data_IF_024761020531
#
_entry.id   IF_024761020531
#
_cell.length_a   1.000
_cell.length_b   1.000
_cell.length_c   1.000
_cell.angle_alpha   90.00
_cell.angle_beta   90.00
_cell.angle_gamma   90.00
#
_symmetry.space_group_name_H-M   'P 1'
#
loop_
_entity.id
_entity.type
_entity.pdbx_description
1 polymer ?
#
# COMPACT_ATOMS: atom_id res chain seq x y z
N UNK A 1 22.80 -25.62 16.58
CA UNK A 1 22.46 -24.77 15.53
C UNK A 1 21.42 -24.35 15.94
N UNK A 2 21.61 -23.19 16.69
CA UNK A 2 20.06 -21.95 17.37
C UNK A 2 19.22 -21.81 16.04
N UNK A 3 17.88 -21.91 15.76
CA UNK A 3 17.10 -21.78 15.31
C UNK A 3 16.85 -20.34 15.98
N UNK A 4 17.41 -19.32 15.10
CA UNK A 4 16.86 -18.25 15.19
C UNK A 4 15.71 -17.99 14.97
N UNK A 5 14.36 -17.51 16.12
CA UNK A 5 13.50 -17.65 15.77
C UNK A 5 13.33 -16.43 15.33
N UNK A 6 12.11 -16.22 14.12
CA UNK A 6 11.69 -15.45 12.51
C UNK A 6 11.28 -14.15 13.93
N UNK A 7 11.24 -13.11 13.42
CA UNK A 7 11.22 -12.06 13.75
C UNK A 7 10.20 -11.36 13.06
N UNK A 8 9.01 -11.52 13.42
CA UNK A 8 7.11 -10.96 12.60
C UNK A 8 6.46 -9.88 13.32
N UNK A 9 5.53 -9.11 13.09
CA UNK A 9 5.14 -8.31 13.92
C UNK A 9 4.08 -9.27 14.65
N UNK A 10 3.75 -8.70 16.29
CA UNK A 10 3.16 -9.75 16.85
C UNK A 10 1.63 -8.87 18.11
N UNK A 11 0.76 -9.26 17.69
CA UNK A 11 -0.20 -8.78 18.65
C UNK A 11 -1.35 -8.21 17.75
N UNK A 12 -2.61 -7.16 18.54
CA UNK A 12 -3.45 -6.46 17.66
C UNK A 12 -3.18 -4.93 16.98
N UNK A 13 -4.22 -4.85 16.35
CA UNK A 13 -3.75 -3.51 15.44
C UNK A 13 -4.81 -2.83 14.79
N UNK A 14 -5.13 -1.67 15.00
CA UNK A 14 -6.64 -0.71 14.62
C UNK A 14 -6.00 -0.58 13.22
N UNK A 15 -5.29 -0.55 12.36
CA UNK A 15 -5.26 -0.94 11.25
C UNK A 15 -3.67 -1.79 10.70
N UNK A 16 -4.34 -2.63 9.40
CA UNK A 16 -3.20 -3.37 8.91
C UNK A 16 -3.33 -3.02 7.70
N UNK A 17 -2.37 -2.16 6.41
CA UNK A 17 -2.53 -1.65 4.93
C UNK A 17 -1.53 -2.34 4.45
N UNK A 18 -1.04 -1.95 2.49
CA UNK A 18 -0.35 -2.24 2.04
C UNK A 18 0.42 -1.17 1.55
N UNK A 19 1.90 -1.09 1.28
CA UNK A 19 2.32 -0.44 0.71
C UNK A 19 2.78 -0.40 -0.91
N UNK A 20 2.42 -1.57 -0.90
CA UNK A 20 2.27 -2.20 -2.63
C UNK A 20 3.55 -2.76 -2.55
N UNK A 21 4.44 -2.17 -4.10
CA UNK A 21 5.36 -2.85 -4.94
C UNK A 21 4.46 -3.98 -5.88
N UNK A 22 3.61 -4.93 -5.98
CA UNK A 22 2.46 -5.30 -6.39
C UNK A 22 1.59 -5.46 -5.84
N UNK A 23 0.26 -6.13 -6.60
CA UNK A 23 -1.15 -6.04 -5.89
C UNK A 23 -0.85 -7.52 -4.65
N UNK A 24 0.42 -7.85 -4.95
CA UNK A 24 0.31 -9.08 -4.08
C UNK A 24 -0.27 -8.71 -2.25
N UNK A 25 0.53 -8.09 -1.88
CA UNK A 25 0.14 -7.64 -0.62
C UNK A 25 -1.06 -7.64 0.55
N UNK A 26 -2.12 -6.78 -0.72
CA UNK A 26 -3.34 -6.06 -0.74
C UNK A 26 -4.11 -7.49 -0.87
N UNK A 27 -4.44 -8.77 -2.00
CA UNK A 27 -4.79 -9.80 -1.97
C UNK A 27 -4.55 -10.56 -0.85
N UNK A 28 -2.72 -10.76 -0.39
CA UNK A 28 -2.96 -10.97 1.25
C UNK A 28 -3.24 -10.84 2.37
N UNK A 29 -3.82 -9.56 2.32
CA UNK A 29 -4.05 -8.89 3.89
C UNK A 29 -5.83 -9.66 3.88
N UNK A 30 -6.42 -9.25 2.62
CA UNK A 30 -7.38 -9.87 2.01
C UNK A 30 -7.94 -11.51 2.70
N UNK A 31 -7.13 -12.35 2.33
CA UNK A 31 -7.37 -13.20 2.61
C UNK A 31 -6.71 -14.03 4.06
N UNK A 32 -6.27 -13.39 4.64
CA UNK A 32 -5.84 -13.61 5.93
C UNK A 32 -6.87 -12.31 6.99
N UNK A 33 -8.03 -12.01 6.02
CA UNK A 33 -9.13 -10.87 6.94
C UNK A 33 -8.55 -9.69 7.48
N UNK A 34 -7.07 -9.69 6.86
CA UNK A 34 -6.41 -8.29 8.24
C UNK A 34 -7.15 -7.04 7.22
N UNK A 35 -7.36 -6.90 5.97
CA UNK A 35 -7.58 -5.59 5.21
C UNK A 35 -9.14 -4.88 5.21
N UNK A 36 -8.98 -3.93 5.69
CA UNK A 36 -10.40 -3.34 6.25
C UNK A 36 -11.21 -2.64 5.17
N UNK A 37 -10.17 -1.89 4.15
CA UNK A 37 -10.56 -1.46 2.91
C UNK A 37 -9.43 -1.49 2.20
N UNK A 38 -9.86 -0.76 0.71
CA UNK A 38 -8.61 -1.25 -0.57
C UNK A 38 -8.05 0.49 -0.12
N UNK A 39 -6.44 0.45 0.05
CA UNK A 39 -5.75 1.14 -0.03
C UNK A 39 -5.20 1.52 -1.13
N UNK A 40 -4.21 2.76 -1.21
CA UNK A 40 -3.66 3.93 -2.20
C UNK A 40 -3.25 2.68 -3.54
N UNK A 41 -2.16 2.03 -2.39
CA UNK A 41 -1.50 1.41 -2.85
C UNK A 41 -1.70 -0.13 -3.21
N UNK A 42 -2.67 -0.54 -3.56
CA UNK A 42 -3.13 -1.72 -3.45
C UNK A 42 -3.19 -2.52 -4.88
N UNK A 43 -3.68 -1.31 -5.86
CA UNK A 43 -4.01 -1.80 -7.16
C UNK A 43 -2.57 -1.32 -8.42
N UNK A 44 -1.78 -0.87 -8.35
CA UNK A 44 -0.60 -0.26 -8.67
C UNK A 44 1.14 -0.77 -8.14
N UNK A 45 1.60 -1.35 -9.43
CA UNK A 45 3.11 -1.81 -8.99
C UNK A 45 3.80 -0.37 -8.96
N UNK A 46 3.83 -0.58 -7.07
CA UNK A 46 4.95 1.27 -6.80
C UNK A 46 6.26 0.40 -6.55
N UNK A 47 6.87 0.25 -7.55
CA UNK A 47 8.30 -0.24 -7.51
C UNK A 47 9.00 0.80 -6.70
N UNK A 48 9.36 1.98 -6.78
CA UNK A 48 9.71 2.75 -6.07
C UNK A 48 9.35 3.22 -4.75
N UNK A 49 10.14 3.01 -3.31
CA UNK A 49 9.85 3.15 -2.25
C UNK A 49 9.73 4.77 -1.78
N UNK A 50 10.64 5.41 -2.59
CA UNK A 50 10.70 6.85 -2.64
C UNK A 50 9.69 7.52 -3.03
N UNK A 51 8.98 6.97 -4.44
CA UNK A 51 8.14 7.23 -4.57
C UNK A 51 6.78 7.33 -3.87
N UNK A 52 6.55 6.04 -2.61
CA UNK A 52 5.64 5.95 -1.92
C UNK A 52 5.83 6.81 -0.63
N UNK A 53 7.20 7.02 -0.47
CA UNK A 53 6.89 8.62 0.48
C UNK A 53 6.76 9.89 -0.24
N UNK A 54 6.94 10.19 -1.63
CA UNK A 54 6.39 11.07 -2.06
C UNK A 54 5.37 11.69 -2.06
N UNK A 55 4.23 9.85 -2.27
CA UNK A 55 2.74 10.40 -2.23
C UNK A 55 2.04 10.26 -1.21
N UNK A 56 2.97 9.77 0.31
CA UNK A 56 2.10 10.04 1.52
C UNK A 56 2.42 11.78 2.02
N UNK A 57 3.65 12.31 1.03
CA UNK A 57 3.85 14.26 1.63
C UNK A 57 3.50 14.83 0.76
N UNK A 58 3.07 14.68 -0.81
CA UNK A 58 2.91 15.58 -1.86
C UNK A 58 2.00 15.23 -2.56
N UNK A 59 0.73 14.11 -2.01
CA UNK A 59 -0.31 13.31 -2.82
C UNK A 59 0.17 13.04 -4.21
N UNK A 60 -0.93 12.92 -4.83
CA UNK A 60 -0.89 12.13 -6.48
C UNK A 60 -0.86 13.07 -7.37
N UNK A 61 -0.73 14.10 -7.69
CA UNK A 61 -1.10 15.17 -8.55
C UNK A 61 0.39 15.05 -9.70
N UNK A 62 1.49 14.89 -9.15
CA UNK A 62 2.42 14.38 -10.15
C UNK A 62 2.61 13.19 -10.67
N UNK A 63 1.55 11.99 -10.57
CA UNK A 63 1.45 10.72 -11.08
C UNK A 63 1.18 10.72 -12.40
N UNK A 64 1.06 10.47 -13.58
CA UNK A 64 0.69 9.96 -14.72
C UNK A 64 0.42 11.36 -15.70
N UNK A 65 1.68 12.25 -15.61
CA UNK A 65 1.68 13.47 -16.66
C UNK A 65 1.61 13.31 -17.64
N UNK A 66 0.41 14.04 -18.70
CA UNK A 66 0.35 13.42 -20.41
C UNK A 66 1.98 13.34 -20.39
N UNK A 67 2.96 13.53 -20.45
CA UNK A 67 4.32 13.53 -21.11
C UNK A 67 5.19 12.32 -20.56
N UNK A 68 4.72 11.55 -19.43
CA UNK A 68 5.00 10.41 -18.79
C UNK A 68 4.04 8.90 -18.85
N UNK A 69 2.88 9.20 -19.61
CA UNK A 69 2.48 8.19 -19.94
C UNK A 69 2.93 7.25 -21.20
N UNK A 70 3.16 6.09 -20.91
CA UNK A 70 3.38 5.11 -21.70
C UNK A 70 2.65 4.10 -21.61
N UNK A 71 1.95 3.74 -22.93
CA UNK A 71 0.57 2.50 -22.78
C UNK A 71 1.68 1.48 -23.38
N UNK A 72 1.74 0.30 -22.41
CA UNK A 72 2.24 -0.84 -23.03
C UNK A 72 1.61 -1.91 -23.74
N UNK A 73 0.29 -1.66 -23.68
CA UNK A 73 -0.85 -2.35 -24.58
C UNK A 73 -2.17 -2.59 -23.60
N UNK A 74 -2.66 -4.08 -23.63
CA UNK A 74 -3.85 -4.68 -22.75
C UNK A 74 -3.15 -5.39 -21.84
N UNK A 75 -3.53 -5.74 -21.03
CA UNK A 75 -4.18 -6.49 -20.08
C UNK A 75 -5.50 -7.09 -20.14
N UNK A 76 -6.07 -8.46 -19.94
CA UNK A 76 -7.27 -9.03 -20.35
C UNK A 76 -8.14 -7.78 -20.55
N UNK A 77 -9.20 -7.07 -20.21
CA UNK A 77 -9.98 -5.97 -20.18
C UNK A 77 -9.47 -4.83 -19.62
N UNK A 78 -8.00 -4.57 -19.62
CA UNK A 78 -7.50 -3.39 -18.77
C UNK A 78 -6.57 -2.62 -19.60
N UNK A 79 -6.38 -1.38 -19.58
CA UNK A 79 -5.58 -1.20 -20.45
C UNK A 79 -4.12 -0.94 -19.52
N UNK A 80 -3.14 -1.50 -20.10
CA UNK A 80 -1.70 -1.31 -19.08
C UNK A 80 -1.00 -0.32 -19.57
N UNK A 81 -0.67 0.85 -18.43
CA UNK A 81 -0.01 2.17 -18.52
C UNK A 81 1.32 2.15 -17.74
N UNK A 82 2.09 2.30 -18.02
CA UNK A 82 3.22 3.38 -17.19
C UNK A 82 3.32 4.55 -16.98
N UNK A 83 2.98 5.62 -15.66
CA UNK A 83 4.25 6.28 -15.63
C UNK A 83 5.82 6.08 -15.87
N UNK A 84 6.55 7.25 -16.49
CA UNK A 84 7.69 6.37 -16.84
C UNK A 84 8.72 7.90 -16.10
N UNK A 85 7.90 8.75 -15.44
CA UNK A 85 8.83 9.03 -14.53
C UNK A 85 8.74 8.42 -12.86
N UNK A 86 7.79 8.14 -12.06
CA UNK A 86 7.38 7.62 -11.30
C UNK A 86 7.72 6.18 -11.02
N UNK A 87 8.03 5.25 -12.39
CA UNK A 87 7.85 3.86 -12.70
C UNK A 87 6.32 3.13 -12.10
N UNK A 88 5.53 3.85 -11.99
CA UNK A 88 3.90 3.28 -11.69
C UNK A 88 3.68 2.41 -12.54
N UNK A 89 2.81 1.71 -12.84
CA UNK A 89 2.33 1.02 -13.53
C UNK A 89 0.82 0.46 -13.14
N UNK A 90 -0.33 0.86 -13.97
CA UNK A 90 -1.69 0.17 -13.55
C UNK A 90 -1.50 -0.48 -14.60
N UNK A 91 -2.26 -1.63 -14.51
CA UNK A 91 -2.31 -3.52 -15.51
C UNK A 91 -4.32 -3.84 -15.35
N UNK A 92 -4.93 -2.63 -14.04
CA UNK A 92 -5.55 -3.83 -13.24
C UNK A 92 -7.42 -2.31 -13.35
N UNK A 93 -6.83 -1.25 -13.42
CA UNK A 93 -7.47 0.16 -13.01
C UNK A 93 -8.29 1.06 -13.81
N UNK A 94 -7.44 0.22 -15.24
CA UNK A 94 -8.01 1.36 -16.20
C UNK A 94 -8.61 0.16 -17.30
N UNK A 95 -10.22 0.19 -17.21
CA UNK A 95 -10.62 -1.04 -18.37
C UNK A 95 -10.91 -0.25 -20.00
N UNK A 96 -10.87 -0.95 -20.45
CA UNK A 96 -10.88 -1.12 -22.01
C UNK A 96 -11.83 0.25 -22.12
N UNK A 97 -12.55 -0.32 -21.56
CA UNK A 97 -14.55 0.25 -22.00
C UNK A 97 -14.27 2.08 -21.65
N UNK A 98 -13.53 1.98 -20.39
CA UNK A 98 -13.32 3.59 -19.89
C UNK A 98 -12.43 4.12 -20.70
N UNK A 99 -11.65 3.83 -21.85
CA UNK A 99 -10.64 4.28 -22.39
C UNK A 99 -11.64 4.61 -23.56
N UNK A 100 -12.68 4.88 -24.46
CA UNK A 100 -13.01 4.76 -25.22
C UNK A 100 -12.76 6.08 -26.10
N UNK A 101 -12.85 7.19 -24.86
CA UNK A 101 -12.40 8.47 -25.40
C UNK A 101 -10.83 9.04 -25.14
N UNK A 102 -10.18 7.99 -24.94
CA UNK A 102 -8.80 8.16 -24.64
C UNK A 102 -8.27 8.20 -23.35
N UNK A 103 -7.21 7.81 -23.09
CA UNK A 103 -6.94 6.66 -21.62
C UNK A 103 -6.59 7.89 -20.64
N UNK A 104 -6.57 9.12 -21.20
CA UNK A 104 -5.89 10.22 -19.91
C UNK A 104 -7.54 10.63 -19.41
N UNK A 105 -8.32 10.49 -19.48
CA UNK A 105 -9.97 10.70 -18.68
C UNK A 105 -9.88 9.25 -18.04
N UNK A 106 -9.58 8.53 -18.56
CA UNK A 106 -9.51 7.15 -17.19
C UNK A 106 -8.61 7.26 -16.05
N UNK A 107 -7.40 7.60 -16.96
CA UNK A 107 -6.06 8.46 -15.74
C UNK A 107 -6.87 9.61 -14.94
N UNK A 108 -7.37 10.15 -14.91
CA UNK A 108 -8.03 11.59 -14.04
C UNK A 108 -8.59 11.11 -12.83
N UNK A 109 -9.40 9.76 -13.87
CA UNK A 109 -10.49 9.08 -12.81
C UNK A 109 -9.79 8.39 -11.56
N UNK A 110 -8.83 7.81 -12.36
CA UNK A 110 -8.15 6.67 -11.29
C UNK A 110 -7.01 6.92 -10.36
N UNK A 111 -6.82 8.67 -10.84
CA UNK A 111 -5.87 9.90 -9.85
C UNK A 111 -6.66 9.71 -8.67
N UNK A 112 -8.09 10.13 -8.95
CA UNK A 112 -8.82 10.81 -7.83
C UNK A 112 -9.74 9.54 -6.93
N UNK A 113 -9.71 8.32 -7.33
CA UNK A 113 -9.87 7.46 -6.57
C UNK A 113 -8.74 7.09 -5.63
N UNK A 114 -7.22 7.03 -6.08
CA UNK A 114 -6.04 7.02 -5.27
C UNK A 114 -6.28 8.32 -4.42
N UNK A 115 -6.58 9.60 -4.57
CA UNK A 115 -6.52 10.62 -3.69
C UNK A 115 -7.30 10.19 -2.22
N UNK A 116 -8.24 9.98 -3.06
CA UNK A 116 -9.19 9.54 -2.08
C UNK A 116 -9.24 8.59 -0.93
N UNK A 117 -8.40 7.10 -1.52
CA UNK A 117 -7.92 6.74 -0.96
C UNK A 117 -6.62 6.60 0.14
N UNK A 118 -5.96 7.82 -0.30
CA UNK A 118 -5.16 7.99 0.39
C UNK A 118 -5.47 8.19 1.93
N UNK A 119 -6.37 10.04 1.19
CA UNK A 119 -6.95 10.41 2.23
C UNK A 119 -7.59 9.87 3.52
N UNK A 120 -8.06 8.47 3.23
CA UNK A 120 -8.63 8.28 4.32
C UNK A 120 -7.66 7.48 4.86
N UNK A 121 -7.00 6.17 4.13
CA UNK A 121 -5.52 5.96 4.70
C UNK A 121 -5.19 6.83 5.71
N UNK A 122 -4.62 8.00 5.45
CA UNK A 122 -3.52 9.16 6.32
C UNK A 122 -4.37 9.66 7.43
N UNK A 123 -6.05 9.62 7.81
CA UNK A 123 -6.81 9.95 8.64
C UNK A 123 -7.31 8.26 8.89
N UNK A 124 -7.22 7.23 8.98
CA UNK A 124 -7.10 5.41 9.65
C UNK A 124 -5.65 5.92 10.22
N UNK A 125 -4.63 6.20 9.69
CA UNK A 125 -3.42 5.87 10.63
C UNK A 125 -3.48 7.45 11.70
N UNK A 126 -3.88 8.60 11.37
CA UNK A 126 -3.95 9.67 12.78
C UNK A 126 -5.14 9.12 13.40
N UNK A 127 -5.96 8.37 13.19
CA UNK A 127 -7.24 7.72 14.54
C UNK A 127 -6.44 6.44 15.12
N UNK A 128 -5.50 6.16 14.82
CA UNK A 128 -4.96 4.85 15.52
C UNK A 128 -3.97 4.46 16.17
N UNK A 129 -4.31 4.14 17.45
CA UNK A 129 -2.86 3.89 18.07
C UNK A 129 -1.81 2.82 17.78
N UNK A 130 -2.12 1.93 17.22
CA UNK A 130 -1.37 0.74 16.69
C UNK A 130 -1.56 0.58 15.19
N UNK A 131 -0.71 0.80 14.08
CA UNK A 131 -0.81 0.48 12.48
C UNK A 131 0.30 -0.53 12.07
N UNK A 132 0.50 -1.68 11.43
CA UNK A 132 0.85 -2.48 10.36
C UNK A 132 1.22 -2.28 9.22
N UNK A 133 2.02 -1.86 8.69
CA UNK A 133 2.04 -1.16 7.03
C UNK A 133 3.47 -2.27 6.71
N UNK A 134 2.74 -3.20 5.32
CA UNK A 134 3.17 -4.35 5.18
C UNK A 134 4.17 -3.79 3.20
N UNK A 135 5.16 -3.99 3.12
CA UNK A 135 5.48 -3.85 1.88
C UNK A 135 6.13 -5.10 1.36
N UNK A 136 6.20 -5.61 0.11
CA UNK A 136 6.83 -6.38 -0.58
C UNK A 136 7.91 -5.87 -1.06
N UNK A 137 9.44 -5.88 -1.08
CA UNK A 137 10.32 -5.28 -1.24
C UNK A 137 10.86 -4.17 -0.90
N UNK A 138 11.84 -3.85 -0.01
CA UNK A 138 12.20 -2.70 0.24
C UNK A 138 13.84 -3.14 0.82
N UNK A 139 14.84 -2.03 0.38
CA UNK A 139 16.30 -1.99 0.62
C UNK A 139 16.44 -1.61 2.17
N UNK A 140 17.20 -1.64 2.78
CA UNK A 140 17.55 -0.95 4.14
C UNK A 140 17.68 0.69 4.11
N UNK A 141 17.86 1.46 2.88
CA UNK A 141 18.15 2.58 2.99
C UNK A 141 16.58 3.22 2.66
N UNK A 142 15.83 2.97 1.68
CA UNK A 142 14.40 3.20 1.79
C UNK A 142 13.71 3.00 3.06
N UNK A 143 13.65 1.22 3.56
CA UNK A 143 13.19 1.42 4.83
C UNK A 143 13.23 2.10 5.96
N UNK A 144 15.01 2.88 6.52
CA UNK A 144 15.09 4.17 6.73
C UNK A 144 14.47 5.14 6.55
N UNK A 145 14.13 5.50 5.16
CA UNK A 145 13.62 6.83 4.74
C UNK A 145 12.10 6.67 5.10
N UNK A 146 11.62 5.32 4.39
CA UNK A 146 10.22 5.65 4.73
C UNK A 146 9.75 5.71 6.70
N UNK A 147 10.46 4.81 7.46
CA UNK A 147 10.62 4.96 9.08
C UNK A 147 10.79 6.21 9.78
N UNK A 148 11.83 6.59 8.81
CA UNK A 148 11.77 8.43 9.63
C UNK A 148 10.97 9.41 9.63
N UNK A 149 10.31 9.06 7.97
CA UNK A 149 9.14 9.89 7.36
C UNK A 149 8.15 9.47 8.23
N UNK A 150 7.32 8.31 8.20
CA UNK A 150 6.14 7.84 9.09
C UNK A 150 6.37 8.53 10.39
N UNK A 151 7.66 8.20 10.94
CA UNK A 151 7.39 8.90 12.76
C UNK A 151 7.43 10.67 12.59
N UNK A 152 7.96 10.71 11.47
CA UNK A 152 7.47 12.22 11.60
C UNK A 152 6.71 13.05 11.78
N UNK A 153 5.50 12.57 10.76
CA UNK A 153 4.11 12.64 9.34
C UNK A 153 3.21 11.90 10.90
N UNK A 154 3.32 10.99 11.63
CA UNK A 154 2.57 10.68 12.63
C UNK A 154 3.04 10.37 14.49
N UNK A 155 3.53 10.99 14.69
CA UNK A 155 4.23 11.62 15.96
C UNK A 155 3.09 10.57 17.07
N UNK A 156 1.74 10.27 17.26
CA UNK A 156 1.11 9.64 18.27
C UNK A 156 0.77 8.46 17.77
N UNK A 157 1.24 7.93 17.17
CA UNK A 157 0.51 6.52 16.26
C UNK A 157 1.84 5.80 16.18
N UNK A 158 2.39 4.13 16.96
CA UNK A 158 2.73 3.10 16.87
C UNK A 158 2.59 2.61 15.47
N UNK A 159 3.80 2.59 14.68
CA UNK A 159 3.64 1.87 12.71
C UNK A 159 4.55 0.85 12.83
N UNK A 160 3.97 -0.07 12.84
CA UNK A 160 5.39 -1.17 12.63
C UNK A 160 5.30 -1.39 11.20
N UNK A 161 6.40 -1.80 10.49
CA UNK A 161 6.63 -1.79 9.15
C UNK A 161 6.94 -3.63 9.17
N UNK A 162 5.77 -3.85 8.23
CA UNK A 162 6.28 -5.54 7.85
C UNK A 162 7.13 -5.49 6.10
N UNK A 163 8.52 -5.56 5.81
CA UNK A 163 8.97 -5.79 4.59
C UNK A 163 9.40 -7.47 4.32
N UNK A 164 8.74 -8.26 3.39
CA UNK A 164 8.83 -9.18 2.32
C UNK A 164 9.63 -9.45 1.08
N UNK A 165 10.86 -9.54 1.57
CA UNK A 165 11.90 -9.46 0.29
C UNK A 165 12.04 -10.79 -0.07
N UNK A 166 11.52 -10.78 -1.56
CA UNK A 166 11.56 -12.00 -2.37
C UNK A 166 13.08 -12.64 -2.89
N UNK A 167 13.01 -13.63 -2.48
CA UNK A 167 14.53 -14.31 -2.62
C UNK A 167 13.98 -15.68 -3.46
N UNK A 168 14.03 -16.01 -4.53
CA UNK A 168 13.79 -16.93 -5.04
C UNK A 168 14.28 -18.53 -4.78
N UNK A 169 14.19 -19.26 -4.35
CA UNK A 169 14.51 -20.58 -4.15
C UNK A 169 15.00 -20.41 -2.80
N UNK A 170 15.30 -19.71 -1.88
CA UNK A 170 15.53 -19.75 -0.41
C UNK A 170 14.64 -19.69 0.54
N UNK A 171 15.16 -20.26 1.80
CA UNK A 171 14.28 -20.56 2.52
C UNK A 171 13.77 -19.10 3.29
N UNK A 172 12.45 -19.35 4.27
CA UNK A 172 12.20 -18.15 5.07
C UNK A 172 13.23 -17.55 6.45
N UNK A 173 13.98 -16.42 6.35
CA UNK A 173 14.75 -15.98 7.48
C UNK A 173 14.70 -14.59 7.19
N UNK A 174 15.29 -13.91 8.82
CA UNK A 174 15.55 -12.69 9.14
C UNK A 174 16.44 -12.08 7.89
N UNK A 175 15.93 -10.49 7.60
CA UNK A 175 17.04 -9.94 7.24
C UNK A 175 17.45 -8.70 8.10
N UNK A 176 18.61 -8.33 8.57
CA UNK A 176 18.78 -7.28 10.08
C UNK A 176 19.14 -6.25 9.46
N UNK A 177 17.49 -5.36 9.24
CA UNK A 177 17.80 -3.95 8.95
C UNK A 177 18.08 -3.27 10.12
N UNK A 178 18.20 -3.45 11.34
CA UNK A 178 18.99 -2.87 12.67
C UNK A 178 17.52 -1.67 12.99
N UNK A 179 16.42 -1.61 12.16
CA UNK A 179 15.70 -0.66 12.58
C UNK A 179 14.51 -0.90 13.67
N UNK A 180 14.65 -0.72 14.41
CA UNK A 180 13.24 -0.55 15.64
C UNK A 180 11.99 -0.50 14.96
N UNK A 181 10.68 -1.52 14.93
CA UNK A 181 9.83 -1.41 14.87
C UNK A 181 9.11 -1.75 12.83
N UNK A 182 10.93 -2.64 12.51
CA UNK A 182 11.09 -3.05 11.01
C UNK A 182 11.06 -4.39 11.15
N UNK A 183 10.17 -5.02 10.66
CA UNK A 183 10.65 -6.92 10.67
C UNK A 183 10.73 -6.89 9.00
N UNK A 184 11.73 -7.63 8.71
CA UNK A 184 12.36 -7.67 7.84
C UNK A 184 12.33 -9.11 7.67
N UNK A 185 11.61 -9.66 6.44
CA UNK A 185 11.66 -11.55 5.78
C UNK A 185 11.76 -11.75 4.51
N UNK A 186 13.09 -12.44 4.53
CA UNK A 186 13.33 -12.93 2.75
C UNK A 186 13.13 -14.31 2.73
N UNK A 187 12.51 -14.87 1.64
CA UNK A 187 12.59 -15.83 1.51
C UNK A 187 11.74 -16.39 -0.06
N UNK A 188 11.40 -17.60 -0.69
CA UNK A 188 10.78 -18.03 -1.65
C UNK A 188 9.27 -16.93 -2.03
N UNK A 189 9.46 -16.37 -2.19
CA UNK A 189 7.67 -15.94 -2.74
C UNK A 189 7.39 -16.64 -4.25
N UNK A 190 7.75 -17.18 -4.65
CA UNK A 190 6.93 -18.31 -5.56
C UNK A 190 5.67 -18.59 -5.43
N UNK A 191 4.47 -18.27 -6.13
CA UNK A 191 3.21 -18.87 -6.38
C UNK A 191 3.51 -20.57 -5.83
N UNK A 192 2.47 -20.94 -4.74
CA UNK A 192 2.12 -22.32 -4.60
C UNK A 192 0.78 -22.29 -4.85
N UNK A 193 -0.30 -21.47 -5.47
CA UNK A 193 -1.14 -21.90 -5.89
C UNK A 193 -1.75 -20.46 -7.33
N UNK A 194 -2.73 -19.65 -6.65
CA UNK A 194 -3.02 -18.49 -7.97
C UNK A 194 -1.38 -17.71 -7.60
N UNK A 195 -1.41 -17.22 -9.21
CA UNK A 195 0.10 -17.13 -9.94
C UNK A 195 0.61 -15.89 -8.92
N UNK A 196 -0.59 -14.66 -8.65
CA UNK A 196 -0.64 -13.40 -8.25
C UNK A 196 -0.26 -13.25 -6.82
N UNK A 197 -0.58 -14.07 -6.10
CA UNK A 197 -0.65 -14.42 -4.69
C UNK A 197 0.60 -14.72 -3.94
N UNK A 198 1.38 -14.88 -4.32
CA UNK A 198 3.05 -16.06 -4.12
C UNK A 198 2.76 -17.08 -3.18
N UNK A 199 3.83 -16.83 -2.25
CA UNK A 199 4.06 -18.18 -1.37
C UNK A 199 2.83 -18.50 -0.11
N UNK A 200 2.05 -19.53 -0.06
CA UNK A 200 1.21 -19.15 1.61
C UNK A 200 1.71 -19.29 2.29
N UNK A 201 2.83 -20.65 2.03
CA UNK A 201 3.56 -20.44 3.55
C UNK A 201 4.51 -19.30 3.82
N UNK A 202 5.22 -18.59 2.66
CA UNK A 202 5.97 -17.22 3.70
C UNK A 202 4.99 -16.04 3.94
N UNK A 203 4.00 -15.97 3.36
CA UNK A 203 2.83 -15.04 4.01
C UNK A 203 2.09 -15.89 5.54
N UNK A 204 2.14 -17.10 5.66
CA UNK A 204 1.10 -17.37 6.79
C UNK A 204 2.38 -17.07 7.53
N UNK A 205 3.70 -17.40 7.54
CA UNK A 205 4.45 -17.45 8.41
C UNK A 205 4.85 -15.67 9.16
N UNK A 206 4.64 -14.96 7.90
CA UNK A 206 4.99 -13.26 8.19
C UNK A 206 3.75 -12.46 8.51
N UNK A 207 2.59 -13.04 8.73
CA UNK A 207 0.96 -12.31 9.36
C UNK A 207 0.51 -13.69 10.70
N UNK A 208 1.56 -14.53 11.08
CA UNK A 208 1.11 -15.28 12.07
C UNK A 208 0.88 -15.21 13.13
N UNK A 209 1.01 -14.03 14.15
CA UNK A 209 1.25 -13.21 15.33
C UNK A 209 0.37 -12.00 14.76
N UNK A 210 -0.30 -11.82 13.92
CA UNK A 210 -0.96 -10.47 13.53
C UNK A 210 -2.68 -10.52 13.49
N UNK A 211 -3.35 -9.70 14.54
CA UNK A 211 -4.78 -9.50 13.88
C UNK A 211 -5.27 -7.44 14.31
N UNK A 212 -6.70 -8.20 13.76
CA UNK A 212 -6.88 -6.42 13.71
C UNK A 212 -7.46 -6.36 15.71
N UNK A 213 -7.68 -5.20 15.85
CA UNK A 213 -8.67 -5.32 17.15
C UNK A 213 -9.77 -4.86 16.25
N UNK A 214 -10.56 -5.56 17.63
CA UNK A 214 -12.22 -4.86 17.39
C UNK A 214 -12.43 -3.54 17.71
N UNK A 215 -12.63 -2.38 16.57
CA UNK A 215 -13.02 -1.61 16.83
C UNK A 215 -14.68 -1.43 17.66
N UNK A 216 -14.53 -0.88 18.74
CA UNK A 216 -16.20 -0.62 19.32
C UNK A 216 -16.99 -0.29 18.10
N UNK A 217 -18.13 -0.64 18.17
CA UNK A 217 -19.62 -0.18 17.50
C UNK A 217 -19.80 1.28 17.49
N UNK A 218 -18.83 1.98 16.78
CA UNK A 218 -19.60 3.64 16.80
C UNK A 218 -20.92 3.65 15.97
N UNK A 219 -21.52 3.92 16.79
CA UNK A 219 -22.98 4.61 16.02
C UNK A 219 -22.73 5.65 14.70
N UNK A 220 -23.40 5.34 13.55
CA UNK A 220 -23.03 5.45 12.35
C UNK A 220 -23.87 6.72 12.37
N UNK A 221 -23.85 7.92 13.23
CA UNK A 221 -24.79 9.05 13.17
C UNK A 221 -23.61 10.62 12.78
N UNK A 222 -22.44 9.97 12.65
CA UNK A 222 -21.24 11.65 12.96
C UNK A 222 -20.52 11.91 11.37
N UNK A 223 -21.14 10.25 10.83
CA UNK A 223 -20.33 10.78 9.02
C UNK A 223 -20.91 11.52 8.05
N UNK A 224 -22.16 12.21 7.85
CA UNK A 224 -22.28 12.61 6.68
C UNK A 224 -22.22 13.84 6.81
N UNK A 225 -22.14 14.70 7.90
CA UNK A 225 -21.77 16.29 7.99
C UNK A 225 -20.42 15.89 7.78
N UNK A 226 -19.27 15.29 7.84
CA UNK A 226 -18.03 15.52 7.91
C UNK A 226 -17.45 14.87 6.21
N UNK A 227 -17.98 14.37 5.59
CA UNK A 227 -17.82 13.98 4.51
C UNK A 227 -18.38 14.57 3.69
N UNK A 228 -19.40 15.82 4.08
CA UNK A 228 -19.69 17.59 3.24
C UNK A 228 -18.46 18.34 3.31
N UNK A 229 -18.16 18.14 4.71
CA UNK A 229 -16.90 19.76 4.99
C UNK A 229 -15.64 19.55 4.18
N UNK A 230 -15.60 17.92 4.50
CA UNK A 230 -14.28 17.07 3.51
C UNK A 230 -14.13 17.58 2.01
N UNK A 231 -15.40 17.22 1.55
CA UNK A 231 -15.19 17.28 0.07
C UNK A 231 -15.27 19.11 -0.59
N UNK A 232 -15.78 19.85 0.37
CA UNK A 232 -15.77 21.28 0.69
C UNK A 232 -14.24 21.62 0.83
N UNK A 233 -13.36 20.92 1.64
CA UNK A 233 -12.13 21.50 1.82
C UNK A 233 -11.54 21.22 0.48
N UNK A 234 -11.36 20.01 0.22
CA UNK A 234 -10.86 19.67 -1.19
C UNK A 234 -11.49 20.40 -2.57
N UNK A 235 -12.35 21.10 -2.55
CA UNK A 235 -12.77 21.45 -3.66
C UNK A 235 -12.43 22.82 -3.69
N UNK A 236 -12.10 23.90 -2.63
CA UNK A 236 -11.87 25.17 -2.15
C UNK A 236 -10.25 24.85 -3.02
N UNK A 237 -9.54 24.09 -2.22
CA UNK A 237 -7.96 23.64 -2.92
C UNK A 237 -8.19 23.70 -4.51
N UNK A 238 -8.93 23.19 -5.00
CA UNK A 238 -9.37 23.08 -6.24
C UNK A 238 -9.52 23.70 -7.62
N UNK A 239 -10.02 25.04 -6.89
CA UNK A 239 -10.54 26.10 -7.12
C UNK A 239 -9.72 27.43 -6.91
N UNK A 240 -8.67 27.21 -6.06
CA UNK A 240 -7.58 28.70 -6.00
C UNK A 240 -6.31 28.23 -7.10
N UNK A 241 -6.69 27.18 -7.92
CA UNK A 241 -5.47 27.02 -8.84
C UNK A 241 -5.91 27.35 -10.17
#
# INVERSE_FOLDING_TARGET
MQLTELEVPTGGYDLVASLGRKCQPAGRLKRSGLRTSSGPFDWFASQNLAEVVKIFRDGVDHLFLPDNILVNGTHKDCMDVTDTSTGYRSIHDLLISDCKDGVSEAIAVMKSKIAVRLARLIEDIESADRVLLVRLNANRTGAIILRRFLRQRFPNTEIDILVINEARGESIKNEQYGLQRVFVLSGDNTASGESWLGSDELWRVALSKVSLKTKPVKEAAANESFWKATIRKITKWLKAA
#
